data_IF_389097702064
#
_entry.id   IF_389097702064
#
_cell.length_a   1.000
_cell.length_b   1.000
_cell.length_c   1.000
_cell.angle_alpha   90.00
_cell.angle_beta   90.00
_cell.angle_gamma   90.00
#
_symmetry.space_group_name_H-M   'P 1'
#
loop_
_entity.id
_entity.type
_entity.pdbx_description
1 polymer ?
#
# COMPACT_ATOMS: atom_id res chain seq x y z
N UNK A 1 22.67 14.19 2.78
CA UNK A 1 22.58 12.99 2.89
C UNK A 1 22.31 12.25 3.94
N UNK A 2 21.55 11.30 4.39
CA UNK A 2 21.37 10.77 5.08
C UNK A 2 22.14 9.29 5.48
N UNK A 3 22.42 9.05 6.59
CA UNK A 3 23.56 7.88 6.89
C UNK A 3 21.86 6.71 7.15
N UNK A 4 22.75 5.90 5.94
CA UNK A 4 22.18 4.54 6.07
C UNK A 4 22.54 4.02 7.71
N UNK A 5 21.87 3.26 8.36
CA UNK A 5 22.03 2.47 9.59
C UNK A 5 22.62 1.34 8.90
N UNK A 6 22.97 0.69 10.31
CA UNK A 6 24.13 -0.85 9.53
C UNK A 6 22.67 -2.03 9.04
N UNK A 7 21.59 -1.80 10.14
CA UNK A 7 20.84 -2.64 9.42
C UNK A 7 20.28 -2.66 7.99
N UNK A 8 20.13 -1.37 7.64
CA UNK A 8 19.51 -0.94 6.37
C UNK A 8 20.77 -1.42 5.02
N UNK A 9 21.92 -1.01 5.63
CA UNK A 9 23.07 -1.22 4.97
C UNK A 9 23.16 -2.58 4.68
N UNK A 10 22.85 -3.53 5.90
CA UNK A 10 22.94 -4.57 5.67
C UNK A 10 21.98 -6.22 4.61
N UNK A 11 21.14 -5.45 4.86
CA UNK A 11 19.45 -5.60 4.19
C UNK A 11 20.12 -5.75 2.02
N UNK A 12 20.79 -4.23 1.92
CA UNK A 12 20.85 -3.75 0.61
C UNK A 12 22.53 -5.10 0.59
N UNK A 13 23.18 -5.05 1.21
CA UNK A 13 24.33 -5.96 0.84
C UNK A 13 23.97 -7.35 0.52
N UNK A 14 22.90 -7.80 1.48
CA UNK A 14 22.43 -9.30 1.35
C UNK A 14 21.48 -9.30 0.07
N UNK A 15 21.21 -8.97 -0.33
CA UNK A 15 20.10 -8.75 -1.72
C UNK A 15 18.92 -9.33 -1.27
N UNK A 16 18.28 -8.23 -0.20
CA UNK A 16 16.90 -8.43 0.44
C UNK A 16 16.25 -7.07 0.25
N UNK A 17 16.33 -6.10 -0.23
CA UNK A 17 15.98 -5.07 -0.02
C UNK A 17 17.18 -4.04 -1.35
N UNK A 18 16.56 -2.68 -2.06
CA UNK A 18 17.09 -1.75 -2.52
C UNK A 18 16.24 -0.52 -2.73
N UNK A 19 16.97 0.79 -2.27
CA UNK A 19 15.62 1.73 -2.47
C UNK A 19 15.08 1.61 -4.20
N UNK A 20 13.83 2.37 -4.28
CA UNK A 20 13.23 2.55 -5.62
C UNK A 20 13.58 3.93 -5.84
N UNK A 21 13.10 4.23 -7.04
CA UNK A 21 13.48 5.61 -7.52
C UNK A 21 12.77 6.89 -6.83
N UNK A 22 11.77 6.31 -6.39
CA UNK A 22 10.75 7.67 -5.64
C UNK A 22 10.99 7.55 -3.92
N UNK A 23 11.07 8.59 -3.58
CA UNK A 23 11.67 8.66 -2.08
C UNK A 23 10.41 7.63 -1.22
N UNK A 24 11.03 7.20 -0.31
CA UNK A 24 9.68 6.21 0.45
C UNK A 24 9.42 4.63 -0.27
N UNK A 25 9.85 4.89 -1.55
CA UNK A 25 9.80 3.30 -2.06
C UNK A 25 10.72 2.39 -2.13
N UNK A 26 10.47 1.23 -2.38
CA UNK A 26 11.61 0.14 -2.36
C UNK A 26 11.57 -0.87 -3.23
N UNK A 27 12.54 -1.86 -3.62
CA UNK A 27 12.08 -2.78 -4.08
C UNK A 27 12.88 -3.78 -3.52
N UNK A 28 12.03 -5.01 -3.60
CA UNK A 28 12.47 -6.69 -3.09
C UNK A 28 12.77 -7.33 -4.26
N UNK A 29 14.31 -7.97 -4.17
CA UNK A 29 14.75 -8.22 -5.31
C UNK A 29 14.60 -9.86 -4.70
N UNK A 30 15.26 -10.80 -5.36
CA UNK A 30 14.04 -12.00 -5.52
C UNK A 30 14.51 -12.94 -3.94
N UNK A 31 15.77 -12.15 -3.64
CA UNK A 31 15.75 -13.44 -2.22
C UNK A 31 14.89 -12.84 -0.87
N UNK A 32 14.54 -11.38 -1.28
CA UNK A 32 13.79 -10.49 -0.27
C UNK A 32 12.35 -10.75 -0.92
N UNK A 33 11.66 -10.96 -2.09
CA UNK A 33 10.81 -11.51 -2.51
C UNK A 33 10.13 -12.60 -1.67
N UNK A 34 11.16 -13.63 -1.87
CA UNK A 34 11.23 -14.83 -1.50
C UNK A 34 10.73 -15.44 0.02
N UNK A 35 11.41 -14.30 0.97
CA UNK A 35 11.54 -14.48 1.84
C UNK A 35 9.65 -13.58 2.57
N UNK A 36 9.40 -12.61 1.39
CA UNK A 36 8.05 -11.80 1.98
C UNK A 36 7.37 -12.62 1.68
N UNK A 37 7.47 -13.52 0.39
CA UNK A 37 6.09 -14.62 0.09
C UNK A 37 6.12 -15.78 1.16
N UNK A 38 7.46 -16.50 1.60
CA UNK A 38 7.05 -17.34 2.98
C UNK A 38 6.20 -16.66 4.10
N UNK A 39 6.45 -15.67 4.31
CA UNK A 39 5.81 -14.96 5.59
C UNK A 39 4.34 -14.58 5.02
N UNK A 40 3.98 -14.38 4.04
CA UNK A 40 2.47 -14.20 3.50
C UNK A 40 1.76 -15.12 3.10
N UNK A 41 2.61 -16.27 2.88
CA UNK A 41 1.99 -17.66 2.55
C UNK A 41 1.98 -18.14 4.14
N UNK A 42 2.64 -18.16 4.79
CA UNK A 42 2.40 -18.34 6.59
C UNK A 42 1.19 -17.78 7.02
N UNK A 43 1.03 -16.75 7.17
CA UNK A 43 -0.12 -16.21 7.64
C UNK A 43 -1.16 -16.38 6.87
N UNK A 44 -1.04 -16.12 5.54
CA UNK A 44 -2.55 -16.95 4.97
C UNK A 44 -3.14 -18.21 5.41
N UNK A 45 -2.36 -19.29 5.09
CA UNK A 45 -2.80 -20.11 6.22
C UNK A 45 -3.80 -20.48 7.18
N UNK A 46 -2.85 -19.80 8.08
CA UNK A 46 -3.53 -19.21 9.61
C UNK A 46 -4.99 -18.55 9.65
N UNK A 47 -4.89 -17.44 8.65
CA UNK A 47 -6.10 -16.76 8.35
C UNK A 47 -7.26 -17.83 7.73
N UNK A 48 -7.14 -18.42 6.89
CA UNK A 48 -7.85 -19.55 6.54
C UNK A 48 -8.59 -20.61 7.50
N UNK A 49 -7.62 -20.66 8.20
CA UNK A 49 -8.07 -21.77 9.18
C UNK A 49 -9.28 -20.92 10.24
N UNK A 50 -9.06 -19.98 10.41
CA UNK A 50 -10.67 -19.17 11.18
C UNK A 50 -11.54 -18.70 10.13
N UNK A 51 -11.21 -19.32 8.86
CA UNK A 51 -12.30 -18.62 8.39
C UNK A 51 -12.61 -17.31 7.54
N UNK A 52 -11.20 -17.33 7.46
CA UNK A 52 -11.07 -15.54 6.66
C UNK A 52 -10.58 -15.72 5.08
N UNK A 53 -11.43 -15.19 3.85
CA UNK A 53 -11.46 -15.30 2.86
C UNK A 53 -10.44 -14.14 2.33
N UNK A 54 -9.75 -14.18 1.49
CA UNK A 54 -9.44 -13.09 0.81
C UNK A 54 -9.98 -12.56 -0.28
N UNK A 55 -9.89 -11.09 -0.33
CA UNK A 55 -10.59 -10.17 -1.27
C UNK A 55 -9.34 -8.94 -1.74
N UNK A 56 -9.40 -8.92 -3.04
CA UNK A 56 -8.67 -7.58 -3.50
C UNK A 56 -10.47 -6.60 -4.26
N UNK A 57 -9.64 -5.39 -3.67
CA UNK A 57 -10.43 -4.48 -3.56
C UNK A 57 -9.66 -3.63 -4.59
N UNK A 58 -10.30 -2.34 -5.29
CA UNK A 58 -9.34 -1.41 -6.23
C UNK A 58 -8.44 -0.57 -5.29
N UNK A 59 -7.50 -0.06 -6.32
CA UNK A 59 -6.41 0.08 -5.99
C UNK A 59 -6.70 1.69 -5.45
N UNK A 60 -7.39 2.37 -6.72
CA UNK A 60 -7.85 3.71 -6.97
C UNK A 60 -9.53 3.64 -6.29
N UNK A 61 -9.55 5.06 -5.62
CA UNK A 61 -10.80 4.66 -4.42
C UNK A 61 -11.06 6.79 -5.55
N UNK A 62 -12.74 6.47 -5.38
CA UNK A 62 -13.00 7.90 -5.61
C UNK A 62 -12.81 8.73 -4.17
N UNK A 63 -12.40 10.24 -4.48
CA UNK A 63 -12.50 10.94 -3.46
C UNK A 63 -13.51 11.25 -2.49
N UNK A 64 -15.03 10.67 -3.18
CA UNK A 64 -15.72 11.23 -2.37
C UNK A 64 -16.03 10.14 -1.74
N UNK A 65 -15.83 8.66 -1.71
CA UNK A 65 -15.79 7.86 -0.76
C UNK A 65 -15.08 8.22 0.61
N UNK A 66 -13.91 8.63 0.47
CA UNK A 66 -12.91 8.39 0.89
C UNK A 66 -13.15 9.57 2.42
N UNK A 67 -13.78 10.95 1.42
CA UNK A 67 -14.70 12.23 2.41
C UNK A 67 -15.67 11.30 3.51
N UNK A 68 -16.39 10.51 2.68
CA UNK A 68 -17.71 10.00 3.87
C UNK A 68 -16.66 9.20 4.86
N UNK A 69 -15.97 8.31 4.49
CA UNK A 69 -15.49 7.76 6.02
C UNK A 69 -14.46 8.43 6.94
N UNK A 70 -14.36 9.66 6.40
CA UNK A 70 -13.51 11.06 7.41
C UNK A 70 -14.18 11.73 8.17
N UNK A 71 -15.58 11.43 7.73
CA UNK A 71 -16.82 11.89 8.85
C UNK A 71 -17.16 11.09 9.48
N UNK A 72 -16.73 9.74 9.72
CA UNK A 72 -16.82 8.67 10.45
C UNK A 72 -15.63 8.64 11.92
N UNK A 73 -14.90 8.66 10.97
CA UNK A 73 -13.18 8.45 12.04
C UNK A 73 -12.90 9.91 12.35
N UNK A 74 -13.21 10.35 13.52
CA UNK A 74 -12.65 11.93 14.36
C UNK A 74 -11.05 11.77 14.39
N UNK A 75 -10.61 12.99 13.60
CA UNK A 75 -8.73 13.00 13.35
C UNK A 75 -8.49 12.20 12.11
N UNK A 76 -9.27 11.97 11.29
CA UNK A 76 -8.58 11.07 10.26
C UNK A 76 -8.28 11.83 9.33
N UNK A 77 -6.76 12.13 9.08
CA UNK A 77 -6.72 13.00 8.00
C UNK A 77 -5.74 12.48 6.99
N UNK A 78 -5.74 11.63 6.09
CA UNK A 78 -4.38 11.04 5.70
C UNK A 78 -3.83 12.10 4.42
N UNK A 79 -2.98 11.76 4.30
CA UNK A 79 -1.86 12.53 3.14
C UNK A 79 -1.50 11.08 2.02
N UNK A 80 -2.89 11.80 0.88
CA UNK A 80 -3.01 10.40 -0.28
C UNK A 80 -2.67 11.15 -1.34
N UNK A 81 -2.21 9.97 -2.48
CA UNK A 81 -1.85 10.52 -3.44
C UNK A 81 -2.97 10.32 -4.57
N UNK A 82 -3.30 11.80 -5.19
CA UNK A 82 -4.55 11.68 -5.97
C UNK A 82 -3.92 11.52 -7.66
N UNK A 83 -5.02 11.39 -8.35
CA UNK A 83 -4.87 11.05 -9.57
C UNK A 83 -6.41 11.73 -10.12
N UNK A 84 -5.20 12.56 -10.56
CA UNK A 84 -6.68 13.86 -11.52
C UNK A 84 -6.75 13.89 -12.68
N UNK A 85 -5.66 12.85 -13.34
CA UNK A 85 -5.62 12.64 -14.98
C UNK A 85 -5.52 11.88 -15.15
N UNK A 86 -6.28 11.37 -17.06
CA UNK A 86 -6.01 9.82 -17.24
C UNK A 86 -5.05 10.57 -18.84
N UNK A 87 -4.19 10.58 -19.06
CA UNK A 87 -3.41 10.85 -20.24
C UNK A 87 -3.49 12.47 -20.09
N UNK A 88 -3.75 13.22 -21.13
CA UNK A 88 -4.19 14.16 -20.92
C UNK A 88 -5.15 15.07 -20.25
N UNK A 89 -6.17 14.16 -20.42
CA UNK A 89 -7.52 14.57 -20.07
C UNK A 89 -7.50 14.80 -18.52
N UNK A 90 -8.49 15.63 -18.07
CA UNK A 90 -8.36 15.79 -16.35
C UNK A 90 -9.99 14.32 -16.08
N UNK A 91 -9.67 14.00 -14.86
CA UNK A 91 -10.93 13.26 -14.27
C UNK A 91 -11.68 13.94 -13.98
N UNK A 92 -13.03 13.25 -13.97
CA UNK A 92 -14.40 14.23 -13.71
C UNK A 92 -14.53 14.24 -12.47
N UNK A 93 -13.96 13.43 -11.71
CA UNK A 93 -13.98 13.06 -9.76
C UNK A 93 -12.57 12.83 -9.64
N UNK A 94 -11.66 13.51 -8.49
CA UNK A 94 -10.27 13.27 -8.69
C UNK A 94 -10.34 11.24 -7.47
N UNK A 95 -9.25 10.71 -7.94
CA UNK A 95 -9.12 9.51 -7.67
C UNK A 95 -7.83 9.59 -6.74
N UNK A 96 -8.04 8.38 -5.35
CA UNK A 96 -6.84 8.53 -5.01
C UNK A 96 -6.71 7.25 -4.62
N UNK A 97 -5.18 6.96 -4.60
CA UNK A 97 -4.51 5.70 -4.22
C UNK A 97 -4.90 5.49 -2.86
N UNK A 98 -5.46 4.23 -2.66
CA UNK A 98 -6.22 3.88 -1.20
C UNK A 98 -5.05 4.32 -0.60
N UNK A 99 -5.10 4.71 0.60
CA UNK A 99 -4.63 4.54 1.64
C UNK A 99 -5.50 3.45 2.50
N UNK A 100 -6.73 3.39 2.67
CA UNK A 100 -7.61 1.98 3.38
C UNK A 100 -8.18 1.37 2.45
N UNK A 101 -8.90 0.19 2.51
CA UNK A 101 -9.88 -0.08 1.47
C UNK A 101 -11.24 -0.43 2.60
N UNK A 102 -11.42 -0.05 3.90
CA UNK A 102 -12.21 -0.17 4.34
C UNK A 102 -13.97 0.22 4.14
N UNK A 103 -14.01 1.66 3.31
CA UNK A 103 -14.39 2.41 2.87
C UNK A 103 -15.17 1.70 1.76
N UNK A 104 -14.93 0.85 0.98
CA UNK A 104 -15.22 -0.12 -0.39
C UNK A 104 -16.45 -1.02 0.30
N UNK A 105 -16.40 -1.45 1.88
CA UNK A 105 -17.04 -2.28 2.12
C UNK A 105 -18.39 -1.93 2.17
N UNK A 106 -18.85 -0.45 3.12
CA UNK A 106 -19.81 0.07 3.59
C UNK A 106 -20.25 1.04 2.09
N UNK A 107 -20.25 0.90 1.01
CA UNK A 107 -20.98 1.79 -0.15
C UNK A 107 -21.78 0.96 -0.85
#
# INVERSE_FOLDING_TARGET
MEKEDKYSKLLIEGGLFSYGATKGSFILPPLGYALWKNIQNALDKKFARHGVQNVLLPTLIPLDLLEKEKKHIAGFSPECYYVERIGEKKTETPLVLRPTSEVMFYD
#
